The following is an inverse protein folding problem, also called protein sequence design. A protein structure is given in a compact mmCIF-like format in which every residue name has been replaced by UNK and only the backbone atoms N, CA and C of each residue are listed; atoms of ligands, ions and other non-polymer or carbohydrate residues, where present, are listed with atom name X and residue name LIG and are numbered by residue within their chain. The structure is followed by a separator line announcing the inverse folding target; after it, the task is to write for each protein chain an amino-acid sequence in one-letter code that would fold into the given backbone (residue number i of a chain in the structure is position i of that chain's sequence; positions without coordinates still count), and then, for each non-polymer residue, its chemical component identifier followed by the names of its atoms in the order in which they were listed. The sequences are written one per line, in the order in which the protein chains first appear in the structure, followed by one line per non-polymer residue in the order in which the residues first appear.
data_IF_510358532149
#
_entry.id   IF_510358532149
#
_cell.length_a   1.000
_cell.length_b   1.000
_cell.length_c   1.000
_cell.angle_alpha   90.00
_cell.angle_beta   90.00
_cell.angle_gamma   90.00
#
_symmetry.space_group_name_H-M   'P 1'
#
loop_
_entity.id
_entity.type
_entity.pdbx_description
1 polymer ?
#
# COMPACT_ATOMS: atom_id res chain seq x y z
N UNK A 1 -32.95 -15.43 -11.59
CA UNK A 1 -32.83 -14.89 -10.18
C UNK A 1 -33.26 -16.69 -9.33
N UNK A 2 -32.32 -17.38 -8.76
CA UNK A 2 -32.71 -18.43 -7.82
C UNK A 2 -32.79 -17.79 -6.61
N UNK A 3 -33.86 -17.91 -5.90
CA UNK A 3 -34.52 -17.84 -5.39
C UNK A 3 -34.77 -18.90 -3.77
N UNK A 4 -33.46 -19.25 -4.08
CA UNK A 4 -32.75 -20.44 -2.84
C UNK A 4 -32.09 -20.06 -2.30
N UNK A 5 -31.77 -19.45 -0.94
CA UNK A 5 -30.48 -19.76 -0.40
C UNK A 5 -29.84 -20.77 -0.07
N UNK A 6 -29.10 -21.31 -0.80
CA UNK A 6 -28.12 -22.68 -0.87
C UNK A 6 -27.04 -21.85 -0.29
N UNK A 7 -26.56 -22.43 0.84
CA UNK A 7 -25.73 -21.95 2.28
C UNK A 7 -24.79 -23.61 1.65
N UNK A 8 -23.46 -23.37 0.52
CA UNK A 8 -22.51 -24.43 0.10
C UNK A 8 -21.27 -24.17 1.20
N UNK A 9 -20.58 -25.03 1.56
CA UNK A 9 -19.37 -25.24 2.30
C UNK A 9 -17.98 -24.75 1.23
N UNK A 10 -17.43 -24.32 1.09
CA UNK A 10 -16.01 -23.90 0.67
C UNK A 10 -15.61 -25.37 0.04
N UNK A 11 -14.88 -26.09 0.38
CA UNK A 11 -14.64 -27.76 -0.10
C UNK A 11 -15.78 -28.03 -0.96
N UNK A 12 -17.18 -28.49 -0.93
CA UNK A 12 -18.52 -28.57 -1.79
C UNK A 12 -18.47 -27.39 -2.71
N UNK A 13 -18.54 -25.83 -2.91
CA UNK A 13 -18.04 -25.25 -3.84
C UNK A 13 -16.73 -25.33 -4.48
N UNK A 14 -15.85 -25.66 -4.64
CA UNK A 14 -14.66 -26.14 -4.97
C UNK A 14 -14.60 -27.50 -6.27
N UNK A 15 -15.53 -28.27 -5.39
CA UNK A 15 -16.09 -29.74 -5.92
C UNK A 15 -16.73 -29.14 -7.05
N UNK A 16 -18.34 -29.02 -7.14
CA UNK A 16 -19.06 -28.14 -8.29
C UNK A 16 -18.01 -27.72 -9.05
N UNK A 17 -17.27 -26.54 -9.12
CA UNK A 17 -16.69 -25.96 -10.07
C UNK A 17 -15.62 -27.10 -10.69
N UNK A 18 -15.34 -27.51 -9.93
CA UNK A 18 -14.28 -28.78 -10.46
C UNK A 18 -15.16 -29.50 -11.68
N UNK A 19 -16.14 -29.96 -11.02
CA UNK A 19 -16.98 -31.04 -11.75
C UNK A 19 -17.67 -29.91 -13.24
N UNK A 20 -17.93 -29.01 -13.17
CA UNK A 20 -18.26 -27.74 -13.76
C UNK A 20 -17.41 -27.36 -14.84
N UNK A 21 -16.05 -28.03 -15.12
CA UNK A 21 -14.99 -27.28 -15.47
C UNK A 21 -14.63 -25.57 -15.65
N UNK A 22 -15.14 -25.00 -14.24
CA UNK A 22 -15.47 -23.59 -14.00
C UNK A 22 -13.94 -23.64 -13.36
N UNK A 23 -13.15 -22.91 -13.89
CA UNK A 23 -11.25 -22.54 -13.28
C UNK A 23 -11.70 -21.09 -13.13
N UNK A 24 -11.36 -20.79 -11.43
CA UNK A 24 -10.80 -19.47 -11.31
C UNK A 24 -9.70 -18.48 -12.63
N UNK A 25 -9.89 -17.34 -12.89
CA UNK A 25 -8.90 -16.62 -14.02
C UNK A 25 -8.02 -15.93 -12.83
N UNK A 26 -8.40 -16.11 -11.89
CA UNK A 26 -7.36 -15.22 -10.83
C UNK A 26 -6.38 -15.50 -10.77
N UNK A 27 -5.27 -15.48 -11.18
CA UNK A 27 -3.64 -15.48 -11.21
C UNK A 27 -3.42 -16.12 -9.49
N UNK A 28 -3.16 -17.11 -9.70
CA UNK A 28 -2.38 -17.47 -8.21
C UNK A 28 -1.02 -16.55 -8.34
N UNK A 29 -1.07 -15.91 -7.85
CA UNK A 29 0.62 -15.21 -7.44
C UNK A 29 0.77 -15.88 -6.11
N UNK A 30 1.71 -16.57 -6.49
CA UNK A 30 3.18 -17.35 -5.45
C UNK A 30 3.46 -16.34 -5.05
N UNK A 31 3.03 -15.63 -4.16
CA UNK A 31 3.87 -14.94 -3.11
C UNK A 31 5.72 -15.64 -3.25
N UNK A 32 6.44 -14.76 -3.51
CA UNK A 32 7.57 -15.80 -3.26
C UNK A 32 8.00 -14.72 -1.71
N UNK A 33 7.88 -15.64 -0.83
CA UNK A 33 8.21 -15.20 0.25
C UNK A 33 9.25 -13.56 0.33
N UNK A 34 8.80 -12.53 0.27
CA UNK A 34 10.29 -11.47 0.31
C UNK A 34 10.82 -11.92 1.70
N UNK A 35 12.11 -11.90 1.42
CA UNK A 35 13.03 -12.06 2.88
C UNK A 35 12.72 -12.22 3.78
N UNK A 36 12.87 -12.48 4.83
CA UNK A 36 12.15 -11.47 6.45
C UNK A 36 12.55 -10.19 6.12
N UNK A 37 11.72 -9.23 6.74
CA UNK A 37 11.71 -7.69 7.22
C UNK A 37 12.62 -7.28 8.05
N UNK A 38 13.53 -6.63 7.95
CA UNK A 38 14.84 -6.11 8.60
C UNK A 38 14.19 -6.21 9.70
N UNK A 39 13.16 -5.49 10.01
CA UNK A 39 12.37 -4.68 11.09
C UNK A 39 10.81 -4.56 10.97
N UNK A 40 10.22 -5.24 12.00
CA UNK A 40 8.89 -5.37 12.18
C UNK A 40 7.93 -4.18 13.14
N UNK A 41 7.33 -3.28 13.08
CA UNK A 41 6.68 -2.38 13.91
C UNK A 41 5.65 -2.79 14.47
N UNK A 42 5.07 -2.99 15.43
CA UNK A 42 3.78 -2.90 15.74
C UNK A 42 2.32 -1.86 15.06
N UNK A 43 1.30 -2.51 14.87
CA UNK A 43 0.16 -2.11 14.30
C UNK A 43 -0.49 -0.72 14.91
N UNK A 44 -0.11 0.13 15.42
CA UNK A 44 -0.63 1.35 16.29
C UNK A 44 -1.88 1.74 15.73
N UNK A 45 -2.46 2.00 14.54
CA UNK A 45 -3.65 2.08 13.71
C UNK A 45 -4.90 1.30 14.86
N UNK A 46 -4.41 0.40 14.67
CA UNK A 46 -5.81 -0.85 15.59
C UNK A 46 -5.75 -0.60 17.32
N UNK A 47 -5.21 -0.03 17.82
CA UNK A 47 -4.84 0.57 19.22
C UNK A 47 -5.53 1.51 19.28
N UNK A 48 -6.69 1.96 19.04
CA UNK A 48 -7.80 3.34 19.63
C UNK A 48 -7.03 4.60 19.24
N UNK A 49 -5.89 4.62 18.24
CA UNK A 49 -5.36 5.70 17.74
C UNK A 49 -6.23 6.87 17.53
N UNK A 50 -6.98 7.85 18.13
CA UNK A 50 -7.26 8.88 18.39
C UNK A 50 -6.52 9.92 17.25
N UNK A 51 -6.99 10.10 15.80
CA UNK A 51 -6.53 10.98 15.04
C UNK A 51 -7.00 12.57 15.20
N UNK A 52 -6.53 13.49 16.22
CA UNK A 52 -7.43 14.69 16.48
C UNK A 52 -6.90 16.19 15.79
N UNK A 53 -5.99 15.91 14.17
CA UNK A 53 -5.28 16.98 13.73
C UNK A 53 -4.72 16.29 12.82
N UNK A 54 -4.35 17.76 11.93
CA UNK A 54 -3.40 16.87 10.36
C UNK A 54 -1.80 16.78 10.85
N UNK A 55 -1.39 15.86 9.73
CA UNK A 55 0.07 15.42 9.95
C UNK A 55 0.56 14.26 11.13
N UNK A 56 -0.63 13.93 12.01
CA UNK A 56 -0.56 12.68 13.20
C UNK A 56 -0.71 11.60 12.96
N UNK A 57 -1.16 11.54 11.53
CA UNK A 57 -1.04 9.77 11.01
C UNK A 57 -1.04 9.84 9.91
N UNK A 58 0.43 9.71 8.96
CA UNK A 58 0.28 9.57 7.80
C UNK A 58 0.32 7.64 7.31
N UNK A 59 -0.11 7.49 6.37
CA UNK A 59 -0.11 6.26 5.20
C UNK A 59 0.52 6.31 4.03
N UNK A 60 1.24 5.46 4.02
CA UNK A 60 2.29 5.40 2.64
C UNK A 60 2.37 3.85 2.40
N UNK A 61 2.20 3.63 0.43
CA UNK A 61 1.84 2.54 0.11
C UNK A 61 2.44 2.59 -1.33
N UNK A 62 2.84 1.98 -1.68
CA UNK A 62 3.56 1.75 -3.71
C UNK A 62 2.34 1.47 -4.18
N UNK A 63 2.37 1.86 -5.15
CA UNK A 63 1.62 1.29 -6.34
C UNK A 63 2.14 1.11 -7.63
N UNK A 64 1.89 -0.01 -8.41
CA UNK A 64 2.49 0.23 -9.99
C UNK A 64 1.45 0.17 -10.98
N UNK A 65 1.95 0.65 -12.15
CA UNK A 65 1.22 0.72 -13.41
C UNK A 65 1.84 1.23 -14.54
N UNK A 66 1.49 1.07 -15.81
CA UNK A 66 2.29 0.93 -16.78
C UNK A 66 1.34 1.91 -18.01
N UNK A 67 2.07 3.19 -18.67
CA UNK A 67 1.65 4.16 -19.45
C UNK A 67 2.30 4.26 -20.58
N UNK A 68 1.53 3.79 -21.70
CA UNK A 68 2.23 3.03 -23.02
C UNK A 68 3.20 2.69 -22.87
N UNK A 69 2.83 1.29 -21.96
CA UNK A 69 3.59 0.08 -22.18
C UNK A 69 5.04 0.64 -21.01
N UNK A 70 5.35 2.09 -20.36
CA UNK A 70 6.71 2.37 -20.23
C UNK A 70 5.91 1.82 -18.12
N UNK A 71 6.96 0.86 -17.54
CA UNK A 71 6.61 0.47 -15.73
C UNK A 71 6.78 2.23 -15.29
N UNK A 72 5.95 2.23 -14.34
CA UNK A 72 5.78 3.14 -13.49
C UNK A 72 5.89 2.35 -12.05
N UNK A 73 6.37 3.04 -11.07
CA UNK A 73 6.36 2.87 -9.38
C UNK A 73 6.26 4.60 -8.49
N UNK A 74 4.66 4.96 -8.47
CA UNK A 74 4.02 5.71 -7.90
C UNK A 74 4.22 5.65 -5.86
N UNK A 75 4.72 6.14 -5.54
CA UNK A 75 4.48 5.94 -3.72
C UNK A 75 4.09 7.17 -3.53
N UNK A 76 2.91 7.20 -2.39
CA UNK A 76 2.19 8.12 -2.04
C UNK A 76 2.25 7.97 -0.53
N UNK A 77 2.45 9.24 0.41
CA UNK A 77 2.00 9.67 1.62
C UNK A 77 0.98 10.59 1.29
N UNK A 78 -0.13 10.48 2.45
CA UNK A 78 -1.44 10.71 2.67
C UNK A 78 -1.88 10.82 4.23
N UNK A 79 -2.13 11.75 4.59
CA UNK A 79 -2.92 12.19 5.83
C UNK A 79 -4.19 11.79 6.39
N UNK A 80 -4.17 10.81 7.13
CA UNK A 80 -5.64 10.28 7.24
C UNK A 80 -6.42 11.33 8.21
N UNK A 81 -5.94 12.26 8.82
CA UNK A 81 -6.66 13.43 9.07
C UNK A 81 -8.32 13.73 8.03
N UNK A 82 -7.67 14.18 6.54
CA UNK A 82 -8.43 14.65 5.39
C UNK A 82 -8.30 14.37 4.22
N UNK A 83 -7.48 12.85 4.16
CA UNK A 83 -7.28 12.32 3.34
C UNK A 83 -6.12 13.17 2.23
N UNK A 84 -5.54 14.03 2.45
CA UNK A 84 -4.64 15.02 1.53
C UNK A 84 -3.59 14.18 1.23
N UNK A 85 -3.06 14.23 0.07
CA UNK A 85 -1.58 13.32 -0.22
C UNK A 85 -0.60 14.39 -0.15
N UNK A 86 0.44 14.38 1.11
CA UNK A 86 0.82 15.26 1.42
C UNK A 86 2.20 15.12 0.94
N UNK A 87 2.75 14.15 0.01
CA UNK A 87 3.92 13.64 -0.55
C UNK A 87 3.80 12.32 -1.23
N UNK A 88 4.49 12.64 -2.66
CA UNK A 88 4.57 11.62 -3.57
C UNK A 88 5.85 11.30 -4.49
N UNK A 89 6.34 10.08 -4.39
CA UNK A 89 7.06 10.28 -5.85
C UNK A 89 7.07 9.14 -6.64
N UNK A 90 7.48 9.40 -8.01
CA UNK A 90 7.39 8.80 -9.38
C UNK A 90 8.34 8.13 -9.69
N UNK A 91 8.58 6.88 -10.16
CA UNK A 91 9.72 6.29 -10.63
C UNK A 91 8.99 5.52 -12.09
N UNK A 92 10.22 5.57 -12.85
CA UNK A 92 9.87 4.67 -13.92
C UNK A 92 10.88 3.28 -14.08
N UNK A 93 11.83 3.38 -12.99
CA UNK A 93 12.61 2.11 -12.56
C UNK A 93 11.47 0.97 -11.34
N UNK A 94 12.31 -0.06 -12.11
CA UNK A 94 11.61 -1.11 -10.80
C UNK A 94 12.51 -1.34 -9.29
N UNK A 95 11.94 -1.30 -8.36
CA UNK A 95 12.23 -1.33 -6.98
C UNK A 95 13.33 -0.66 -6.82
N UNK A 96 13.07 0.95 -7.15
CA UNK A 96 13.79 2.49 -6.94
C UNK A 96 13.46 2.59 -5.27
N UNK A 97 14.05 2.69 -4.80
CA UNK A 97 14.33 2.88 -3.45
C UNK A 97 14.19 4.30 -2.96
N UNK A 98 15.28 5.25 -4.08
CA UNK A 98 14.88 6.53 -4.19
C UNK A 98 13.46 6.76 -4.25
N UNK A 99 12.12 6.24 -4.81
CA UNK A 99 11.04 6.63 -4.81
C UNK A 99 10.38 6.82 -3.17
N UNK A 100 10.79 5.94 -2.34
CA UNK A 100 10.09 6.12 -0.74
C UNK A 100 10.97 7.29 -0.27
N UNK A 101 12.23 7.25 -0.55
CA UNK A 101 12.92 7.80 0.24
C UNK A 101 12.58 9.36 -0.18
N UNK A 102 12.71 9.73 -1.29
CA UNK A 102 12.15 11.28 -1.79
C UNK A 102 10.53 11.76 -1.55
N UNK A 103 9.75 10.61 -1.25
CA UNK A 103 8.67 11.23 -0.92
C UNK A 103 8.71 11.37 1.37
N UNK A 104 9.68 10.95 1.30
CA UNK A 104 9.81 11.18 2.79
C UNK A 104 10.84 12.30 3.10
N UNK A 105 11.48 13.05 2.41
CA UNK A 105 12.01 14.26 2.57
C UNK A 105 10.95 14.99 2.93
N UNK A 106 9.59 15.28 2.41
CA UNK A 106 9.33 16.26 2.44
C UNK A 106 8.26 16.24 3.70
N UNK A 107 7.94 15.14 4.41
CA UNK A 107 7.84 14.69 5.77
C UNK A 107 8.82 14.90 6.85
N UNK A 108 9.80 14.94 6.14
CA UNK A 108 10.87 15.36 7.40
C UNK A 108 11.23 17.15 6.94
N UNK A 109 11.40 17.18 6.04
CA UNK A 109 11.07 18.81 6.17
C UNK A 109 9.79 19.79 6.92
N UNK A 110 8.51 19.14 6.97
CA UNK A 110 7.66 19.16 7.57
C UNK A 110 7.77 18.91 9.48
N UNK A 111 8.22 18.03 9.15
CA UNK A 111 8.77 17.39 10.76
C UNK A 111 9.59 18.13 11.76
N UNK A 112 10.92 18.96 10.87
CA UNK A 112 11.79 19.40 11.05
C UNK A 112 11.13 20.98 11.87
N UNK A 113 10.10 21.48 11.15
CA UNK A 113 9.82 23.30 11.19
C UNK A 113 8.96 22.76 12.43
N UNK A 114 8.01 21.73 12.92
CA UNK A 114 7.32 21.32 13.96
C UNK A 114 7.85 20.33 14.42
N UNK A 115 9.17 20.33 15.53
CA UNK A 115 9.92 18.95 16.45
C UNK A 115 8.65 19.01 17.47
N UNK A 116 8.13 19.49 18.17
CA UNK A 116 6.46 19.10 19.60
C UNK A 116 5.72 18.25 18.61
N UNK A 117 5.10 18.02 17.17
CA UNK A 117 4.49 17.42 16.47
C UNK A 117 4.40 15.66 16.82
N UNK A 118 3.52 14.92 17.03
CA UNK A 118 4.03 13.79 17.22
C UNK A 118 2.99 13.11 15.63
N UNK A 119 4.34 12.54 14.91
CA UNK A 119 3.96 11.99 13.41
C UNK A 119 4.08 10.25 13.60
N UNK A 120 3.27 9.53 13.31
CA UNK A 120 3.16 8.34 12.53
C UNK A 120 2.99 8.17 11.82
N UNK A 121 3.79 7.22 11.24
CA UNK A 121 4.10 7.21 9.49
C UNK A 121 3.89 5.34 9.71
N UNK A 122 2.47 4.67 8.93
CA UNK A 122 2.38 3.82 8.81
C UNK A 122 2.55 3.12 7.28
N UNK A 123 2.78 1.97 6.83
CA UNK A 123 2.62 1.73 6.04
C UNK A 123 2.87 -0.18 6.03
N UNK A 124 3.00 -1.06 4.72
CA UNK A 124 2.70 -2.17 4.87
C UNK A 124 3.95 -2.75 4.85
N UNK A 125 4.42 -4.14 5.33
CA UNK A 125 5.84 -4.78 5.21
C UNK A 125 6.12 -4.76 3.83
N UNK A 126 6.33 -4.27 3.19
CA UNK A 126 7.33 -4.11 2.11
C UNK A 126 8.59 -4.18 2.39
N UNK A 127 9.40 -4.62 1.37
CA UNK A 127 11.07 -4.81 1.63
C UNK A 127 11.38 -3.71 1.86
N UNK A 128 11.15 -2.35 1.15
CA UNK A 128 11.70 -1.79 1.18
C UNK A 128 11.22 -0.54 2.85
N UNK A 129 10.07 -0.65 2.95
CA UNK A 129 9.48 -0.19 4.17
C UNK A 129 10.06 -0.93 5.24
N UNK A 130 10.45 -2.12 5.22
CA UNK A 130 11.05 -2.81 6.05
C UNK A 130 12.70 -2.59 6.38
N UNK A 131 12.92 -1.67 5.73
CA UNK A 131 14.91 -1.15 5.48
C UNK A 131 15.08 -0.99 6.39
N UNK A 132 16.46 -1.51 6.65
CA UNK A 132 16.95 -0.74 7.95
C UNK A 132 17.55 0.87 7.92
N UNK A 133 17.82 1.01 6.49
CA UNK A 133 17.91 2.44 5.76
C UNK A 133 17.17 3.33 5.76
N UNK A 134 15.94 2.96 5.66
CA UNK A 134 14.72 3.55 5.71
C UNK A 134 13.97 3.55 7.65
N UNK A 135 14.14 2.61 8.29
CA UNK A 135 13.74 2.38 9.39
C UNK A 135 14.76 3.26 10.40
N UNK A 136 15.85 3.72 10.01
CA UNK A 136 17.22 4.65 10.58
C UNK A 136 16.82 5.97 10.95
N UNK A 137 15.97 6.38 9.84
CA UNK A 137 15.63 7.76 9.34
C UNK A 137 14.96 8.47 10.25
N UNK A 138 13.65 8.04 10.24
CA UNK A 138 12.64 8.44 10.64
C UNK A 138 12.57 8.72 12.29
N UNK A 139 13.35 8.15 13.47
CA UNK A 139 13.55 8.07 14.61
C UNK A 139 13.89 9.46 15.09
N UNK A 140 15.23 10.06 13.95
CA UNK A 140 15.91 10.85 13.79
C UNK A 140 15.39 12.53 13.69
N UNK A 141 14.33 12.27 13.46
CA UNK A 141 13.22 13.32 13.48
C UNK A 141 12.16 13.10 13.94
N UNK A 142 11.86 12.00 15.17
CA UNK A 142 10.76 11.82 15.94
C UNK A 142 9.16 11.49 15.32
N UNK A 143 9.61 10.58 14.55
CA UNK A 143 8.79 9.94 13.49
C UNK A 143 8.22 8.79 13.70
N UNK A 144 7.44 8.32 14.06
CA UNK A 144 6.96 6.78 15.06
C UNK A 144 6.82 5.69 14.29
N UNK A 145 7.22 4.92 13.79
CA UNK A 145 6.46 3.63 13.27
C UNK A 145 5.76 2.77 13.61
N UNK A 146 4.27 2.61 12.54
CA UNK A 146 3.79 1.39 12.22
C UNK A 146 3.19 0.98 10.95
N UNK A 147 3.43 -0.46 11.20
CA UNK A 147 3.03 -1.54 10.44
C UNK A 147 1.83 -2.11 10.23
N UNK A 148 0.61 -2.20 8.73
CA UNK A 148 -0.23 -3.02 8.78
C UNK A 148 0.36 -4.88 9.19
N UNK A 149 -0.25 -5.63 9.24
CA UNK A 149 0.12 -7.13 9.87
C UNK A 149 0.25 -7.79 8.30
N UNK A 150 0.92 -8.73 8.26
CA UNK A 150 1.29 -9.60 7.29
C UNK A 150 -0.06 -10.10 6.75
N UNK A 151 -0.33 -10.05 5.43
CA UNK A 151 -1.51 -10.92 4.99
C UNK A 151 -2.60 -10.05 5.22
N UNK A 152 -3.26 -9.03 5.57
CA UNK A 152 -4.06 -7.89 6.09
C UNK A 152 -4.27 -6.71 5.67
N UNK A 153 -5.08 -6.85 4.56
CA UNK A 153 -4.89 -5.55 3.62
C UNK A 153 -5.50 -4.23 4.17
N UNK A 154 -6.55 -4.86 5.21
CA UNK A 154 -7.70 -3.53 5.81
C UNK A 154 -6.84 -2.68 6.51
N UNK A 155 -5.68 -3.39 7.05
CA UNK A 155 -5.29 -2.22 7.90
C UNK A 155 -4.46 -1.51 7.19
N UNK A 156 -4.25 -1.24 5.39
CA UNK A 156 -4.21 0.21 5.15
C UNK A 156 -5.23 -0.03 3.99
N UNK A 157 -6.63 0.28 4.66
CA UNK A 157 -7.57 0.14 3.08
C UNK A 157 -7.73 1.73 2.44
N UNK A 158 -7.51 2.78 3.33
CA UNK A 158 -7.50 4.35 2.41
C UNK A 158 -6.33 4.37 1.69
N UNK A 159 -4.91 3.70 1.45
CA UNK A 159 -4.12 3.89 1.10
C UNK A 159 -4.64 2.19 -0.55
N UNK A 160 -5.50 1.56 -0.19
CA UNK A 160 -5.94 0.19 -1.07
C UNK A 160 -6.90 1.06 -2.12
N UNK A 161 -7.41 2.12 -1.20
CA UNK A 161 -8.82 2.59 -2.02
C UNK A 161 -8.50 3.97 -2.85
N UNK A 162 -6.90 4.76 -2.52
CA UNK A 162 -7.14 5.71 -3.15
C UNK A 162 -5.85 5.26 -3.70
N UNK A 163 -5.32 4.65 -4.10
CA UNK A 163 -4.48 4.07 -5.59
C UNK A 163 -5.38 2.91 -6.05
N UNK A 164 -6.50 2.81 -5.86
CA UNK A 164 -7.30 1.99 -7.06
C UNK A 164 -8.40 3.00 -7.69
N UNK A 165 -8.72 4.22 -7.01
CA UNK A 165 -9.24 5.22 -7.83
C UNK A 165 -8.16 5.81 -8.61
N UNK A 166 -7.21 6.42 -8.26
CA UNK A 166 -6.20 6.65 -8.85
C UNK A 166 -5.71 5.92 -10.56
N UNK A 167 -5.57 4.74 -10.56
CA UNK A 167 -5.41 3.77 -11.58
C UNK A 167 -6.62 4.02 -12.29
N UNK A 168 -8.28 4.01 -11.37
CA UNK A 168 -9.15 4.04 -12.27
C UNK A 168 -9.28 5.00 -13.55
N UNK A 169 -8.72 6.29 -12.81
CA UNK A 169 -8.93 7.63 -13.52
C UNK A 169 -7.83 7.49 -14.38
N UNK A 170 -6.55 7.07 -14.04
CA UNK A 170 -5.48 7.13 -15.37
C UNK A 170 -5.55 5.94 -16.38
N UNK A 171 -6.73 5.06 -15.94
CA UNK A 171 -6.86 3.98 -16.80
C UNK A 171 -8.02 4.75 -18.38
N UNK A 172 -8.66 5.84 -17.42
CA UNK A 172 -9.88 6.05 -18.32
C UNK A 172 -9.39 7.55 -19.25
N UNK A 173 -8.41 7.80 -18.82
CA UNK A 173 -7.71 9.60 -19.61
C UNK A 173 -6.41 8.64 -19.99
N UNK A 174 -5.57 8.04 -19.61
CA UNK A 174 -4.16 7.55 -20.53
C UNK A 174 -4.15 6.34 -21.21
N UNK A 175 -5.23 5.73 -20.61
CA UNK A 175 -5.24 3.89 -20.69
C UNK A 175 -4.05 3.34 -20.35
N UNK A 176 -3.80 3.51 -19.29
CA UNK A 176 -2.83 2.90 -18.07
C UNK A 176 -3.15 2.06 -17.72
N UNK A 177 -2.11 0.65 -17.58
CA UNK A 177 -2.69 -0.81 -17.17
C UNK A 177 -1.55 -0.99 -16.05
N UNK A 178 -2.17 -2.15 -15.12
CA UNK A 178 -1.64 -2.21 -14.13
C UNK A 178 -0.54 -3.40 -14.59
N UNK A 179 -0.53 -4.25 -15.70
CA UNK A 179 0.31 -5.56 -16.46
C UNK A 179 0.89 -4.35 -17.48
N UNK A 180 2.54 -5.48 -17.49
CA UNK A 180 2.90 -5.11 -18.91
C UNK A 180 2.26 -5.84 -19.99
N UNK A 181 2.35 -4.61 -20.73
CA UNK A 181 1.56 -5.19 -22.39
C UNK A 181 1.61 -6.49 -22.85
N UNK A 182 1.39 -7.64 -23.55
CA UNK A 182 1.25 -8.56 -23.94
C UNK A 182 2.15 -8.56 -25.40
N UNK A 183 3.31 -8.83 -25.56
CA UNK A 183 3.78 -8.90 -26.89
C UNK A 183 2.98 -9.36 -27.92
#
# INVERSE_FOLDING_TARGET
RLDKEIVLSDPYAHKCCRIAGIKSKSKHYRYKKAGDPARIFPNLLMSEMQIDGPMQCIVSDMTAFYVKGIYHELTLYMDLWNNEIVSHSLSAKRGDRMTYISGLENLIEWQKRHPEHQMVLHSDQGSVYASKAYNELLPMYGITRSMSRAGTPTDNAAMESINGWIKAELFMDLHVTGEKPVK
#
